data_IF_989497474655
#
_entry.id   IF_989497474655
#
_cell.length_a   1.000
_cell.length_b   1.000
_cell.length_c   1.000
_cell.angle_alpha   90.00
_cell.angle_beta   90.00
_cell.angle_gamma   90.00
#
_symmetry.space_group_name_H-M   'P 1'
#
loop_
_entity.id
_entity.type
_entity.pdbx_description
1 polymer ?
#
# COMPACT_ATOMS: atom_id res chain seq x y z
N UNK A 1 -16.64 -10.21 -14.13
CA UNK A 1 -16.31 -9.57 -13.06
C UNK A 1 -17.10 -7.94 -12.96
N UNK A 2 -17.29 -7.65 -12.03
CA UNK A 2 -17.63 -6.29 -11.73
C UNK A 2 -16.30 -5.64 -11.92
N UNK A 3 -16.19 -4.17 -11.93
CA UNK A 3 -14.77 -3.89 -12.06
C UNK A 3 -14.55 -3.50 -10.32
N UNK A 4 -13.31 -3.56 -9.78
CA UNK A 4 -12.88 -3.51 -8.42
C UNK A 4 -12.31 -2.36 -8.90
N UNK A 5 -11.86 -1.34 -7.62
CA UNK A 5 -11.22 -0.43 -7.06
C UNK A 5 -10.16 -0.64 -5.94
N UNK A 6 -9.05 -0.53 -6.05
CA UNK A 6 -7.86 -0.90 -5.12
C UNK A 6 -7.38 0.55 -4.43
N UNK A 7 -6.77 0.47 -3.01
CA UNK A 7 -5.97 1.30 -2.87
C UNK A 7 -4.68 0.59 -2.08
N UNK A 8 -3.40 0.89 -2.35
CA UNK A 8 -2.72 0.08 -1.62
C UNK A 8 -1.43 1.12 -0.43
N UNK A 9 -1.20 0.78 0.34
CA UNK A 9 -0.68 1.20 1.37
C UNK A 9 1.12 0.71 1.86
N UNK A 10 1.70 1.21 0.85
CA UNK A 10 3.01 1.14 1.24
C UNK A 10 3.60 1.67 2.68
N UNK A 11 4.00 0.88 4.00
CA UNK A 11 3.79 1.10 5.73
C UNK A 11 4.82 1.88 6.14
N UNK A 12 5.33 2.74 5.72
CA UNK A 12 6.49 3.27 7.01
C UNK A 12 6.01 3.40 8.09
N UNK A 13 7.11 3.92 9.24
CA UNK A 13 6.83 4.65 10.25
C UNK A 13 6.59 5.96 10.20
N UNK A 14 7.30 6.62 9.59
CA UNK A 14 6.97 8.53 9.40
C UNK A 14 6.26 8.36 8.13
N UNK A 15 6.03 7.71 7.29
CA UNK A 15 5.35 7.84 6.10
C UNK A 15 4.61 6.73 5.38
N UNK A 16 3.57 7.28 4.95
CA UNK A 16 2.74 6.06 3.66
C UNK A 16 2.40 6.25 2.75
N UNK A 17 3.19 5.44 1.64
CA UNK A 17 2.74 5.49 0.21
C UNK A 17 1.81 5.25 -0.09
N UNK A 18 0.98 5.71 -0.63
CA UNK A 18 -0.70 5.34 -1.05
C UNK A 18 -0.73 5.19 -2.96
N UNK A 19 -0.91 4.23 -3.13
CA UNK A 19 -1.11 4.03 -4.61
C UNK A 19 -3.02 3.77 -5.07
N UNK A 20 -3.40 3.62 -6.01
CA UNK A 20 -4.64 3.36 -6.57
C UNK A 20 -4.43 2.70 -7.70
N UNK A 21 -5.47 1.69 -7.86
CA UNK A 21 -5.52 0.96 -9.37
C UNK A 21 -7.09 0.22 -9.10
N UNK A 22 -7.33 -0.47 -10.44
CA UNK A 22 -8.56 -0.82 -10.74
C UNK A 22 -8.81 -2.46 -11.11
N UNK A 23 -9.36 -3.23 -11.30
CA UNK A 23 -9.07 -4.40 -12.01
C UNK A 23 -9.75 -4.71 -13.93
N UNK A 24 -9.74 -3.63 -13.65
CA UNK A 24 -10.50 -3.25 -15.59
C UNK A 24 -8.94 -3.07 -16.45
N UNK A 25 -8.48 -2.13 -16.07
CA UNK A 25 -7.45 -2.11 -16.55
C UNK A 25 -6.17 -2.50 -16.07
N UNK A 26 -6.19 -3.35 -15.14
CA UNK A 26 -4.96 -3.79 -14.59
C UNK A 26 -3.58 -2.70 -13.85
N UNK A 27 -4.08 -1.45 -14.12
CA UNK A 27 -2.93 -0.37 -13.70
C UNK A 27 -3.12 -0.18 -12.12
N UNK A 28 -2.28 -0.07 -11.93
CA UNK A 28 -2.04 0.73 -10.70
C UNK A 28 -1.29 2.44 -10.53
N UNK A 29 -1.65 3.08 -10.12
CA UNK A 29 -0.68 4.66 -9.74
C UNK A 29 -0.55 5.13 -8.51
N UNK A 30 1.04 6.09 -8.67
CA UNK A 30 0.60 6.70 -7.18
C UNK A 30 -0.42 7.28 -7.06
N UNK A 31 -1.04 7.74 -5.55
CA UNK A 31 -2.22 8.64 -5.16
C UNK A 31 -1.37 10.06 -4.55
N UNK A 32 -0.54 8.94 -3.30
CA UNK A 32 -0.45 10.64 -2.43
C UNK A 32 0.84 9.75 -1.41
N UNK A 33 0.89 10.51 -0.57
CA UNK A 33 2.07 10.08 0.96
C UNK A 33 1.43 10.84 1.77
N UNK A 34 0.96 10.15 3.09
CA UNK A 34 1.06 10.39 3.77
C UNK A 34 1.98 10.34 4.85
N UNK A 35 2.36 12.05 5.65
CA UNK A 35 3.07 12.38 6.90
C UNK A 35 2.45 12.93 7.73
N UNK A 36 1.56 11.14 8.81
CA UNK A 36 0.74 12.16 9.96
C UNK A 36 1.69 12.22 10.86
N UNK A 37 1.73 13.24 12.13
CA UNK A 37 2.17 13.38 12.90
C UNK A 37 1.92 12.76 13.95
N UNK A 38 0.79 12.07 14.30
CA UNK A 38 0.38 10.99 15.23
C UNK A 38 -0.33 9.73 14.76
N UNK A 39 -0.35 8.82 14.98
CA UNK A 39 -1.05 7.94 15.00
C UNK A 39 -2.34 8.24 14.91
N UNK A 40 -3.00 9.11 15.36
CA UNK A 40 -4.60 8.90 15.39
C UNK A 40 -4.79 10.78 14.09
N UNK A 41 -3.82 11.29 13.85
CA UNK A 41 -4.09 12.07 12.45
C UNK A 41 -3.43 10.38 11.44
N UNK A 42 -2.75 10.08 11.04
CA UNK A 42 -2.78 9.04 10.18
C UNK A 42 -3.87 7.85 9.71
N UNK A 43 -4.46 7.73 10.68
CA UNK A 43 -6.09 6.88 10.55
C UNK A 43 -7.30 8.20 10.42
N UNK A 44 -6.86 8.86 10.43
CA UNK A 44 -7.88 10.35 9.85
C UNK A 44 -8.10 10.30 8.41
N UNK A 45 -6.57 10.21 8.45
CA UNK A 45 -6.28 10.66 6.44
C UNK A 45 -6.53 9.65 5.95
N UNK A 46 -6.20 8.50 6.31
CA UNK A 46 -6.74 6.69 5.98
C UNK A 46 -8.20 6.90 5.54
N UNK A 47 -9.04 7.67 6.92
CA UNK A 47 -10.47 6.92 6.48
C UNK A 47 -11.01 8.35 5.87
N UNK A 48 -10.55 9.50 5.41
CA UNK A 48 -10.59 9.99 4.58
C UNK A 48 -10.72 9.36 2.98
N UNK A 49 -9.43 9.04 2.58
CA UNK A 49 -9.32 8.28 1.40
C UNK A 49 -10.24 7.13 1.22
N UNK A 50 -10.91 6.38 2.12
CA UNK A 50 -11.16 5.37 1.96
C UNK A 50 -12.68 5.70 1.47
N UNK A 51 -13.60 6.86 2.45
CA UNK A 51 -14.50 7.62 2.03
C UNK A 51 -14.30 8.08 0.76
N UNK A 52 -13.39 8.44 0.13
CA UNK A 52 -13.49 9.57 -1.35
C UNK A 52 -13.39 8.41 -2.17
N UNK A 53 -12.48 7.06 -1.94
CA UNK A 53 -12.37 6.27 -3.26
C UNK A 53 -12.92 4.89 -2.89
N UNK A 54 -13.60 4.44 -1.87
CA UNK A 54 -14.51 3.28 -1.94
C UNK A 54 -13.89 2.22 -2.17
N UNK A 55 -12.79 1.88 -1.82
CA UNK A 55 -11.79 0.16 -2.11
C UNK A 55 -12.77 -1.11 -1.86
N UNK A 56 -12.26 -1.69 -3.17
CA UNK A 56 -13.28 -3.20 -2.28
C UNK A 56 -12.72 -3.90 -1.85
N UNK A 57 -11.24 -3.78 -1.86
CA UNK A 57 -9.70 -4.48 -1.41
C UNK A 57 -8.43 -2.90 -0.94
N UNK A 58 -8.29 -3.59 0.33
CA UNK A 58 -7.16 -2.59 0.41
C UNK A 58 -5.76 -3.52 0.55
N UNK A 59 -4.64 -3.13 -0.05
CA UNK A 59 -3.68 -4.20 -0.22
C UNK A 59 -2.43 -3.09 0.74
N UNK A 60 -1.68 -3.99 1.37
CA UNK A 60 -0.28 -3.84 2.02
C UNK A 60 0.46 -4.26 2.58
N UNK A 61 2.02 -3.04 1.68
CA UNK A 61 3.01 -3.76 1.67
C UNK A 61 3.41 -4.94 2.82
N UNK A 62 3.98 -5.98 2.58
CA UNK A 62 4.79 -6.84 3.46
C UNK A 62 6.05 -6.95 3.50
N UNK A 63 6.93 -6.32 4.16
CA UNK A 63 8.41 -6.38 3.91
C UNK A 63 8.62 -7.73 4.24
N UNK A 64 9.75 -8.51 3.66
CA UNK A 64 10.26 -9.61 3.79
C UNK A 64 11.70 -9.65 3.89
N UNK A 65 12.46 -10.32 4.64
CA UNK A 65 14.00 -10.28 4.26
C UNK A 65 14.12 -10.91 2.71
N UNK A 66 15.28 -10.85 1.94
CA UNK A 66 15.47 -11.73 1.02
C UNK A 66 15.10 -12.82 0.78
N UNK A 67 15.10 -13.63 1.69
CA UNK A 67 15.21 -14.98 1.87
C UNK A 67 13.67 -15.29 2.21
N UNK A 68 12.65 -13.94 2.30
CA UNK A 68 11.27 -14.60 2.03
C UNK A 68 10.46 -14.31 3.80
N UNK A 69 11.57 -14.28 4.73
CA UNK A 69 11.17 -14.59 5.92
C UNK A 69 10.67 -12.94 6.63
N UNK A 70 9.65 -13.34 7.66
CA UNK A 70 9.37 -12.14 8.18
C UNK A 70 10.21 -11.24 9.19
N UNK A 71 10.43 -10.26 9.77
CA UNK A 71 11.32 -8.95 10.73
C UNK A 71 9.94 -8.43 11.10
N UNK A 72 10.64 -7.51 11.93
CA UNK A 72 10.21 -6.23 12.82
C UNK A 72 9.10 -5.46 11.83
N UNK A 73 9.45 -5.32 11.08
CA UNK A 73 8.84 -4.81 9.93
C UNK A 73 7.59 -5.30 9.67
N UNK A 74 7.82 -6.74 9.34
CA UNK A 74 6.13 -6.99 8.36
C UNK A 74 5.32 -7.45 10.22
N UNK A 75 5.62 -7.67 11.15
CA UNK A 75 4.74 -7.39 12.28
C UNK A 75 4.14 -5.91 12.12
N UNK A 76 4.68 -5.46 12.05
CA UNK A 76 4.30 -3.96 12.24
C UNK A 76 3.10 -3.97 10.64
N UNK A 77 3.62 -3.83 9.59
CA UNK A 77 2.87 -3.64 8.40
C UNK A 77 1.43 -5.11 9.05
N UNK A 78 1.70 -6.33 9.46
CA UNK A 78 0.51 -7.13 9.66
C UNK A 78 -0.53 -6.45 10.58
N UNK A 79 0.40 -6.01 11.71
CA UNK A 79 -0.58 -4.65 12.74
C UNK A 79 -1.65 -3.61 12.02
N UNK A 80 -0.82 -3.43 11.01
CA UNK A 80 -1.74 -1.95 10.35
C UNK A 80 -2.69 -2.51 10.10
N UNK A 81 -2.23 -3.73 8.44
CA UNK A 81 -3.29 -4.32 8.00
C UNK A 81 -4.76 -4.94 9.24
N UNK A 82 -4.01 -5.41 10.33
CA UNK A 82 -5.33 -5.66 11.31
C UNK A 82 -5.92 -4.47 11.57
N UNK A 83 -5.55 -3.31 12.01
CA UNK A 83 -6.15 -2.00 12.44
C UNK A 83 -7.13 -1.26 11.40
N UNK A 84 -6.70 -1.84 10.13
CA UNK A 84 -7.32 -0.75 9.03
C UNK A 84 -9.02 -1.97 8.67
N UNK A 85 -8.68 -3.39 8.89
CA UNK A 85 -10.06 -4.06 8.93
C UNK A 85 -10.31 -4.08 10.33
N UNK A 86 -9.90 -4.37 11.35
CA UNK A 86 -10.87 -3.77 12.51
C UNK A 86 -11.51 -2.49 12.48
N UNK A 87 -10.89 -1.49 12.50
CA UNK A 87 -10.98 -0.04 12.27
C UNK A 87 -12.52 0.50 11.07
N UNK A 88 -12.35 0.01 10.18
CA UNK A 88 -12.90 0.07 8.97
C UNK A 88 -13.56 -0.43 8.18
N UNK A 89 -14.27 -1.70 8.65
CA UNK A 89 -14.63 -2.94 8.02
C UNK A 89 -13.75 -2.88 6.02
N UNK A 90 -12.87 -2.82 6.03
CA UNK A 90 -12.29 -2.89 4.93
C UNK A 90 -12.16 -4.15 4.70
N UNK A 91 -11.81 -4.95 3.39
CA UNK A 91 -11.05 -6.60 3.00
C UNK A 91 -9.73 -5.44 2.86
N UNK A 92 -8.59 -6.36 3.23
CA UNK A 92 -7.16 -5.84 3.70
C UNK A 92 -6.48 -7.40 3.33
N UNK A 93 -5.35 -7.23 2.43
CA UNK A 93 -4.42 -8.18 1.70
C UNK A 93 -3.28 -7.72 1.76
N UNK A 94 -2.50 -8.80 2.16
CA UNK A 94 -1.12 -8.47 2.19
C UNK A 94 -0.06 -9.16 1.46
N UNK A 95 0.77 -7.91 0.39
CA UNK A 95 1.50 -8.21 -0.53
C UNK A 95 3.00 -8.19 -0.41
N UNK A 96 4.00 -8.85 -0.69
CA UNK A 96 5.06 -8.85 -0.72
C UNK A 96 5.78 -7.63 -1.84
N UNK A 97 6.39 -6.92 -0.45
CA UNK A 97 7.45 -5.78 -1.26
C UNK A 97 8.71 -5.62 -1.55
N UNK A 98 9.43 -6.57 -1.72
CA UNK A 98 10.47 -7.20 -1.69
C UNK A 98 10.92 -6.36 -3.01
N UNK A 99 11.68 -5.50 -3.21
CA UNK A 99 12.42 -5.02 -4.30
C UNK A 99 11.74 -3.78 -4.99
N UNK A 100 10.88 -3.66 -3.76
CA UNK A 100 9.86 -2.31 -4.61
C UNK A 100 10.49 -1.04 -4.57
N UNK A 101 11.30 -0.38 -3.39
CA UNK A 101 11.91 0.48 -3.21
C UNK A 101 13.37 0.56 -4.42
N UNK A 102 13.68 -0.75 -4.44
CA UNK A 102 14.80 -0.58 -5.44
C UNK A 102 14.19 0.14 -7.05
N UNK A 103 13.18 -0.61 -7.91
CA UNK A 103 12.05 -0.75 -8.56
C UNK A 103 11.68 1.00 -8.77
N UNK A 104 11.54 1.30 -7.34
CA UNK A 104 10.99 2.86 -7.45
C UNK A 104 12.07 3.76 -7.93
N UNK A 105 13.03 3.55 -6.75
CA UNK A 105 14.54 4.36 -7.33
C UNK A 105 14.98 4.77 -8.82
N UNK A 106 14.72 3.22 -9.75
CA UNK A 106 15.06 3.55 -10.90
C UNK A 106 13.99 4.14 -11.44
N UNK A 107 13.07 3.57 -11.30
CA UNK A 107 11.95 4.80 -11.96
C UNK A 107 12.47 6.55 -12.01
N UNK A 108 12.53 6.81 -10.99
CA UNK A 108 12.30 8.09 -10.34
C UNK A 108 13.85 8.95 -10.72
N UNK A 109 14.76 8.48 -10.58
CA UNK A 109 16.39 8.46 -11.08
C UNK A 109 16.71 9.58 -9.54
N UNK A 110 16.12 9.42 -8.87
CA UNK A 110 16.34 10.65 -7.58
C UNK A 110 16.59 10.02 -6.25
N UNK A 111 16.73 10.69 -5.19
CA UNK A 111 16.59 10.01 -3.74
C UNK A 111 15.08 10.73 -3.39
N UNK A 112 14.35 11.05 -4.06
CA UNK A 112 13.47 11.89 -3.32
C UNK A 112 12.03 10.83 -2.54
N UNK A 113 11.23 11.25 -2.14
CA UNK A 113 10.09 10.27 -1.26
C UNK A 113 9.63 9.64 -2.31
N UNK A 114 9.86 8.43 -2.96
CA UNK A 114 9.42 7.18 -3.76
C UNK A 114 8.27 6.52 -3.20
N UNK A 115 7.77 6.89 -1.67
CA UNK A 115 6.40 5.72 -1.23
C UNK A 115 5.66 5.48 -2.01
N UNK A 116 4.68 6.87 -2.86
CA UNK A 116 3.46 6.59 -3.33
C UNK A 116 4.37 5.89 -5.00
N UNK A 117 5.54 5.81 -5.34
CA UNK A 117 5.67 5.01 -6.38
C UNK A 117 5.88 3.40 -5.97
N UNK A 118 6.74 3.17 -5.18
CA UNK A 118 6.43 1.70 -4.09
C UNK A 118 5.58 1.11 -3.86
N UNK A 119 4.49 1.81 -3.75
CA UNK A 119 2.89 1.73 -3.10
C UNK A 119 2.20 1.44 -4.28
N UNK A 120 2.57 1.87 -5.68
CA UNK A 120 1.90 1.24 -7.02
C UNK A 120 2.99 0.00 -7.59
N UNK A 121 3.64 -0.25 -7.15
CA UNK A 121 4.55 -1.22 -7.46
C UNK A 121 4.09 -1.97 -6.47
N UNK A 122 4.02 -2.36 -5.40
CA UNK A 122 3.33 -3.56 -4.77
C UNK A 122 2.08 -3.57 -5.77
N UNK A 123 0.92 -2.45 -5.83
CA UNK A 123 -0.38 -2.63 -6.38
C UNK A 123 -0.65 -3.50 -7.88
N UNK A 124 0.88 -2.68 -8.38
CA UNK A 124 0.47 -3.56 -9.59
C UNK A 124 1.08 -4.84 -9.25
N UNK A 125 2.22 -5.43 -8.49
CA UNK A 125 2.30 -7.16 -8.71
C UNK A 125 0.79 -7.45 -8.45
N UNK A 126 0.09 -7.27 -7.08
CA UNK A 126 -0.91 -7.99 -6.67
C UNK A 126 -2.21 -8.15 -7.93
N UNK A 127 -2.38 -6.73 -9.03
CA UNK A 127 -3.31 -6.77 -10.11
C UNK A 127 -2.61 -8.25 -11.34
N UNK A 128 -1.48 -7.71 -11.31
CA UNK A 128 -0.46 -8.90 -12.53
C UNK A 128 -1.03 -10.01 -11.76
N UNK A 129 -1.40 -10.46 -10.81
CA UNK A 129 -1.92 -11.60 -10.64
C UNK A 129 -2.92 -11.79 -10.05
N UNK A 130 -4.04 -10.84 -10.88
CA UNK A 130 -5.20 -10.93 -11.09
C UNK A 130 -6.04 -11.55 -12.12
N UNK A 131 -6.62 -13.34 -12.02
CA UNK A 131 -6.47 -13.81 -13.18
C UNK A 131 -7.75 -12.84 -14.43
#
# INVERSE_FOLDING_TARGET
MPEQTFLAFDFGLKKIGVAIGNSLTKSARPLCILKPATKQARFEQIAQLLGEWQPDCVIVGLPLTLEGQEQPASLQSRRFANQLNGRFAVRVELVDERGSSLEAQSYLGNNNDDDAVAASIILQRYLDKLA
#
